data_IF_926473362123
#
_entry.id   IF_926473362123
#
_cell.length_a   1.000
_cell.length_b   1.000
_cell.length_c   1.000
_cell.angle_alpha   90.00
_cell.angle_beta   90.00
_cell.angle_gamma   90.00
#
_symmetry.space_group_name_H-M   'P 1'
#
loop_
_entity.id
_entity.type
_entity.pdbx_description
1 polymer ?
#
# COMPACT_ATOMS: atom_id res chain seq x y z
N UNK A 1 -33.14 -1.26 3.12
CA UNK A 1 -32.78 -2.30 2.90
C UNK A 1 -31.16 -1.51 2.80
N UNK A 2 -30.70 -0.45 2.90
CA UNK A 2 -29.55 0.29 2.71
C UNK A 2 -28.13 0.08 4.09
N UNK A 3 -29.08 0.27 5.21
CA UNK A 3 -28.19 0.21 6.33
C UNK A 3 -27.81 -1.19 6.75
N UNK A 4 -28.28 -2.30 6.63
CA UNK A 4 -27.88 -3.52 6.38
C UNK A 4 -26.33 -3.48 6.12
N UNK A 5 -26.36 -3.83 4.70
CA UNK A 5 -25.34 -3.96 3.73
C UNK A 5 -24.33 -3.03 4.15
N UNK A 6 -24.18 -1.46 4.70
CA UNK A 6 -23.36 -1.04 5.04
C UNK A 6 -22.75 -1.25 6.16
N UNK A 7 -22.88 -1.69 7.17
CA UNK A 7 -22.10 -2.44 8.55
C UNK A 7 -21.55 -3.69 7.88
N UNK A 8 -22.18 -4.50 6.56
CA UNK A 8 -21.38 -5.77 6.32
C UNK A 8 -20.30 -5.39 5.87
N UNK A 9 -20.01 -4.18 4.86
CA UNK A 9 -19.12 -3.25 4.21
C UNK A 9 -17.45 -2.51 5.54
N UNK A 10 -18.32 -2.13 6.56
CA UNK A 10 -17.41 -1.89 7.52
C UNK A 10 -16.54 -3.26 8.45
N UNK A 11 -17.57 -4.33 8.27
CA UNK A 11 -16.84 -5.41 8.88
C UNK A 11 -15.90 -6.16 7.78
N UNK A 12 -16.17 -5.56 6.37
CA UNK A 12 -14.75 -6.37 5.64
C UNK A 12 -13.47 -5.92 5.46
N UNK A 13 -13.45 -4.59 5.97
CA UNK A 13 -12.21 -3.78 6.41
C UNK A 13 -11.87 -4.54 7.80
N UNK A 14 -10.58 -5.22 7.76
CA UNK A 14 -9.00 -5.27 8.60
C UNK A 14 -7.86 -5.14 8.21
N UNK A 15 -6.95 -5.12 9.33
CA UNK A 15 -5.18 -4.79 8.79
C UNK A 15 -4.78 -5.77 9.10
N UNK A 16 -3.96 -6.10 7.79
CA UNK A 16 -2.81 -6.87 8.14
C UNK A 16 -1.46 -6.22 8.63
N UNK A 17 -0.84 -7.20 9.80
CA UNK A 17 0.57 -6.91 10.20
C UNK A 17 1.83 -7.50 9.74
N UNK A 18 2.20 -7.32 8.20
CA UNK A 18 3.61 -7.80 8.10
C UNK A 18 5.05 -7.47 8.26
N UNK A 19 5.69 -8.19 8.54
CA UNK A 19 7.36 -7.55 9.03
C UNK A 19 8.71 -7.60 7.34
N UNK A 20 7.68 -7.42 6.90
CA UNK A 20 8.59 -7.54 5.23
C UNK A 20 9.50 -8.42 5.17
N UNK A 21 9.75 -9.20 5.86
CA UNK A 21 10.84 -9.85 5.65
C UNK A 21 11.88 -9.52 6.99
N UNK A 22 11.50 -8.40 7.83
CA UNK A 22 12.47 -8.39 8.84
C UNK A 22 12.75 -8.48 9.93
N UNK A 23 13.56 -8.73 11.14
CA UNK A 23 13.38 -9.17 12.33
C UNK A 23 12.44 -8.36 13.28
N UNK A 24 11.58 -9.00 13.62
CA UNK A 24 10.44 -8.81 14.77
C UNK A 24 11.68 -8.25 15.88
N UNK A 25 12.21 -8.43 15.97
CA UNK A 25 12.99 -7.66 17.47
C UNK A 25 13.42 -6.48 17.32
N UNK A 26 13.65 -6.54 16.18
CA UNK A 26 14.24 -4.74 15.90
C UNK A 26 13.52 -4.03 15.12
N UNK A 27 12.45 -4.78 14.43
CA UNK A 27 10.83 -3.86 13.55
C UNK A 27 9.75 -4.08 14.24
N UNK A 28 8.88 -3.29 14.03
CA UNK A 28 7.37 -3.39 14.04
C UNK A 28 6.82 -3.07 12.77
N UNK A 29 5.66 -3.97 12.81
CA UNK A 29 5.29 -4.28 11.38
C UNK A 29 4.57 -3.90 10.58
N UNK A 30 4.68 -3.53 9.90
CA UNK A 30 3.88 -2.87 8.05
C UNK A 30 2.40 -2.97 8.67
N UNK A 31 1.53 -2.06 8.54
CA UNK A 31 -0.14 -2.35 8.88
C UNK A 31 -0.95 -1.95 7.58
N UNK A 32 -1.15 -2.91 6.73
CA UNK A 32 -1.64 -3.07 6.05
C UNK A 32 -3.48 -2.87 5.96
N UNK A 33 -4.33 -2.11 5.26
CA UNK A 33 -5.61 -2.03 4.84
C UNK A 33 -5.98 -3.41 4.00
N UNK A 34 -6.99 -3.53 4.38
CA UNK A 34 -7.29 -5.13 3.67
C UNK A 34 -8.70 -5.12 3.53
N UNK A 35 -9.00 -5.59 2.23
CA UNK A 35 -10.76 -5.65 2.44
C UNK A 35 -11.03 -7.23 1.57
N UNK A 36 -11.64 -8.16 2.61
CA UNK A 36 -12.14 -8.99 2.55
C UNK A 36 -13.26 -8.92 1.64
N UNK A 37 -13.67 -9.87 0.49
CA UNK A 37 -14.82 -10.20 -0.47
C UNK A 37 -14.79 -11.42 -0.96
N UNK A 38 -15.35 -12.42 -0.43
CA UNK A 38 -15.80 -13.70 -1.02
C UNK A 38 -14.44 -14.51 -0.40
N UNK A 39 -13.82 -15.27 -1.45
CA UNK A 39 -12.41 -15.73 -1.36
C UNK A 39 -11.06 -14.29 -1.89
N UNK A 40 -11.41 -13.63 -2.20
CA UNK A 40 -10.45 -12.13 -2.45
C UNK A 40 -9.83 -11.66 -1.36
N UNK A 41 -8.92 -11.12 -1.37
CA UNK A 41 -8.46 -10.17 -0.39
C UNK A 41 -7.45 -9.07 -1.25
N UNK A 42 -8.12 -7.88 -0.72
CA UNK A 42 -7.55 -6.75 -1.52
C UNK A 42 -7.18 -6.26 -0.29
N UNK A 43 -5.76 -5.95 -0.84
CA UNK A 43 -4.58 -4.82 0.18
C UNK A 43 -4.53 -3.72 -0.37
N UNK A 44 -4.74 -2.67 0.54
CA UNK A 44 -4.94 -1.12 0.29
C UNK A 44 -3.53 -0.61 1.08
N UNK A 45 -2.29 0.17 -0.01
CA UNK A 45 -1.35 0.83 0.83
C UNK A 45 -1.79 1.97 0.66
N UNK A 46 -1.47 2.74 2.51
CA UNK A 46 -1.73 4.18 2.87
C UNK A 46 0.07 4.65 2.57
N UNK A 47 0.53 4.73 0.95
CA UNK A 47 2.00 5.77 1.14
C UNK A 47 1.75 7.31 1.44
N UNK A 48 2.97 7.62 1.78
CA UNK A 48 3.10 8.66 2.26
C UNK A 48 3.20 9.84 1.20
N UNK A 49 2.64 11.00 2.07
CA UNK A 49 2.16 12.04 0.86
C UNK A 49 2.95 12.33 -0.21
N UNK A 50 4.62 12.31 0.26
CA UNK A 50 5.76 12.64 -0.19
C UNK A 50 5.89 11.93 -1.88
N UNK A 51 5.81 11.00 -1.71
CA UNK A 51 5.78 10.07 -2.56
C UNK A 51 4.53 10.39 -4.00
N UNK A 52 3.64 10.66 -3.59
CA UNK A 52 2.13 11.12 -4.46
C UNK A 52 2.74 12.61 -4.68
N UNK A 53 3.11 13.64 -3.99
CA UNK A 53 3.74 14.94 -4.98
C UNK A 53 4.64 14.50 -5.80
N UNK A 54 5.55 13.68 -5.39
CA UNK A 54 6.86 13.50 -6.48
C UNK A 54 6.17 12.82 -7.98
N UNK A 55 4.98 11.94 -7.59
CA UNK A 55 4.40 11.47 -8.88
C UNK A 55 3.89 12.90 -9.75
N UNK A 56 3.35 13.63 -9.08
CA UNK A 56 2.52 14.76 -9.71
C UNK A 56 3.45 15.49 -9.93
N UNK A 57 4.22 16.25 -9.39
CA UNK A 57 5.20 16.99 -9.91
C UNK A 57 6.33 16.71 -10.45
N UNK A 58 6.59 15.74 -10.81
CA UNK A 58 7.67 15.11 -12.11
C UNK A 58 7.09 14.55 -13.05
N UNK A 59 7.09 15.47 -14.20
CA UNK A 59 6.93 15.00 -15.95
C UNK A 59 6.99 13.22 -15.92
N UNK A 60 7.95 12.82 -15.81
CA UNK A 60 8.54 11.40 -16.25
C UNK A 60 7.67 10.57 -15.18
N UNK A 61 7.76 10.92 -13.93
CA UNK A 61 7.20 9.91 -12.84
C UNK A 61 5.51 10.36 -12.96
N UNK A 62 5.40 10.83 -13.56
CA UNK A 62 4.03 11.10 -14.02
C UNK A 62 3.05 10.16 -15.14
N UNK A 63 4.10 9.68 -16.13
CA UNK A 63 3.73 8.81 -16.79
C UNK A 63 3.48 7.30 -15.85
N UNK A 64 4.02 7.13 -14.48
CA UNK A 64 3.74 5.81 -13.98
C UNK A 64 2.30 5.76 -13.39
N UNK A 65 1.54 6.50 -13.05
CA UNK A 65 -0.02 6.95 -13.20
C UNK A 65 -0.95 7.71 -13.41
N UNK A 66 -1.97 6.41 -13.97
CA UNK A 66 -2.98 6.26 -14.84
C UNK A 66 -4.25 7.42 -14.40
N UNK A 67 -3.79 7.78 -12.97
CA UNK A 67 -5.66 9.03 -12.43
C UNK A 67 -6.15 8.15 -11.19
N UNK A 68 -6.57 8.80 -10.52
CA UNK A 68 -7.47 8.46 -9.30
C UNK A 68 -9.08 7.29 -9.96
N UNK A 69 -8.96 6.35 -9.51
CA UNK A 69 -9.78 5.60 -10.07
C UNK A 69 -10.81 4.61 -8.78
N UNK A 70 -12.13 4.25 -8.65
CA UNK A 70 -12.54 3.86 -7.88
C UNK A 70 -12.48 2.26 -7.36
N UNK A 71 -12.45 1.99 -6.52
CA UNK A 71 -12.01 0.57 -6.24
C UNK A 71 -13.09 0.14 -4.97
N UNK A 72 -14.12 -0.83 -5.13
CA UNK A 72 -14.90 -1.44 -3.90
C UNK A 72 -15.24 -0.05 -3.09
N UNK A 73 -15.65 1.12 -4.11
CA UNK A 73 -16.37 2.34 -3.27
C UNK A 73 -15.47 3.19 -2.64
N UNK A 74 -13.70 3.10 -2.64
CA UNK A 74 -12.86 3.83 -2.35
C UNK A 74 -12.25 4.18 -3.89
N UNK A 75 -11.66 5.48 -3.30
CA UNK A 75 -10.96 6.16 -4.50
C UNK A 75 -9.38 6.21 -4.28
N UNK A 76 -8.89 5.42 -5.43
CA UNK A 76 -7.50 4.89 -5.16
C UNK A 76 -6.90 5.77 -6.12
N UNK A 77 -5.25 6.04 -6.13
CA UNK A 77 -4.55 5.92 -7.29
C UNK A 77 -3.72 5.30 -7.44
N UNK A 78 -3.66 4.75 -8.87
CA UNK A 78 -3.58 3.32 -9.89
C UNK A 78 -2.41 3.63 -9.99
N UNK A 79 -1.08 3.11 -10.06
CA UNK A 79 -0.17 2.84 -11.15
C UNK A 79 -0.04 1.84 -12.07
N UNK A 80 0.38 2.12 -13.02
CA UNK A 80 0.67 1.64 -14.08
C UNK A 80 2.41 0.77 -13.92
N UNK A 81 2.71 0.53 -13.49
CA UNK A 81 4.01 -0.44 -12.83
C UNK A 81 4.44 -0.02 -11.42
N UNK A 82 5.15 -0.79 -11.01
CA UNK A 82 6.15 -0.46 -9.76
C UNK A 82 7.45 -0.23 -9.70
N UNK A 83 8.11 0.08 -11.06
CA UNK A 83 9.37 0.31 -11.07
C UNK A 83 9.85 1.50 -10.56
N UNK A 84 9.24 2.67 -10.61
CA UNK A 84 9.19 3.42 -9.86
C UNK A 84 9.56 3.58 -8.18
N UNK A 85 9.01 2.73 -7.64
CA UNK A 85 9.78 2.18 -5.94
C UNK A 85 11.35 2.13 -6.17
N UNK A 86 11.77 1.30 -7.23
CA UNK A 86 13.55 1.08 -7.14
C UNK A 86 14.06 2.72 -7.60
N UNK A 87 13.50 3.60 -8.63
CA UNK A 87 13.77 4.82 -8.61
C UNK A 87 14.16 5.76 -7.59
N UNK A 88 13.13 5.91 -6.58
CA UNK A 88 12.94 7.28 -6.08
C UNK A 88 13.95 6.48 -4.57
N UNK A 89 14.32 5.76 -4.31
CA UNK A 89 15.52 4.96 -2.78
C UNK A 89 14.79 5.23 -1.43
N UNK A 90 13.07 5.44 -1.67
CA UNK A 90 12.84 5.90 -0.45
C UNK A 90 12.69 5.18 0.86
N UNK A 91 12.48 5.82 1.64
CA UNK A 91 12.69 4.89 3.41
C UNK A 91 12.29 3.88 3.66
N UNK A 92 12.26 2.95 3.77
CA UNK A 92 11.54 1.50 4.38
C UNK A 92 10.88 1.42 5.73
N UNK A 93 11.80 2.57 6.53
CA UNK A 93 11.71 2.92 7.89
C UNK A 93 11.53 4.09 8.53
N UNK A 94 10.58 4.16 9.87
CA UNK A 94 10.77 5.52 10.11
C UNK A 94 12.19 5.83 10.81
N UNK A 95 12.53 7.07 11.10
CA UNK A 95 13.46 7.76 11.23
C UNK A 95 13.32 7.30 13.09
N UNK A 96 11.92 7.55 13.68
CA UNK A 96 12.25 7.65 15.08
C UNK A 96 11.48 6.15 15.23
N UNK A 97 12.11 5.86 16.52
CA UNK A 97 11.45 4.35 17.34
C UNK A 97 10.25 4.65 17.63
N UNK A 98 9.67 3.60 18.07
CA UNK A 98 8.55 3.73 18.38
C UNK A 98 8.36 3.15 20.30
N UNK A 99 6.97 3.50 21.04
CA UNK A 99 6.98 3.07 22.33
C UNK A 99 7.73 1.94 23.23
N UNK A 100 8.03 1.05 22.08
CA UNK A 100 8.86 -0.25 22.62
C UNK A 100 10.21 -0.32 22.03
N UNK A 101 10.46 0.41 21.50
CA UNK A 101 11.89 0.86 20.82
C UNK A 101 12.61 0.15 19.45
N UNK A 102 11.12 0.02 19.16
CA UNK A 102 11.40 -0.42 17.70
C UNK A 102 11.12 0.61 16.69
N UNK A 103 12.29 -0.22 15.32
CA UNK A 103 11.70 0.78 13.93
C UNK A 103 9.82 0.34 13.20
N UNK A 104 9.43 1.43 12.97
CA UNK A 104 7.94 1.36 12.87
C UNK A 104 8.62 1.00 10.81
N UNK A 105 7.88 -0.06 10.35
CA UNK A 105 8.05 -0.69 9.01
C UNK A 105 7.40 1.10 8.14
N UNK A 106 7.54 1.15 7.15
CA UNK A 106 6.61 1.93 6.11
C UNK A 106 6.06 0.97 5.06
N UNK A 107 4.92 1.48 4.35
CA UNK A 107 4.27 0.92 3.46
C UNK A 107 5.38 0.49 1.77
N UNK A 108 6.22 1.78 1.90
CA UNK A 108 7.40 1.40 1.21
C UNK A 108 8.59 0.12 1.20
N UNK A 109 8.45 -0.49 2.50
CA UNK A 109 9.00 -1.85 2.77
C UNK A 109 8.15 -2.93 2.39
N UNK A 110 6.76 -2.63 2.33
CA UNK A 110 5.85 -3.99 1.75
C UNK A 110 5.59 -4.12 0.44
N UNK A 111 6.00 -3.30 -0.16
CA UNK A 111 5.91 -2.68 -1.42
C UNK A 111 7.26 -3.79 -1.88
N UNK A 112 8.51 -3.34 -1.72
CA UNK A 112 9.44 -3.89 -1.68
C UNK A 112 9.63 -5.35 -2.07
N UNK A 113 8.83 -5.73 -0.39
CA UNK A 113 8.91 -6.88 0.03
C UNK A 113 8.03 -7.83 -1.56
N UNK A 114 7.04 -7.37 -1.46
CA UNK A 114 5.77 -8.44 -2.36
C UNK A 114 6.07 -7.74 -3.70
N UNK A 115 6.57 -6.81 -4.62
CA UNK A 115 6.57 -6.19 -5.91
C UNK A 115 7.05 -7.18 -6.61
N UNK A 116 8.03 -8.54 -6.05
CA UNK A 116 8.66 -9.11 -7.26
C UNK A 116 7.10 -10.37 -7.44
N UNK A 117 6.11 -10.47 -6.82
CA UNK A 117 5.29 -11.33 -6.48
C UNK A 117 4.38 -10.74 -7.40
N UNK A 118 4.06 -9.67 -7.68
CA UNK A 118 2.99 -8.48 -8.13
C UNK A 118 2.90 -8.90 -9.56
N UNK A 119 1.64 -8.98 -10.22
CA UNK A 119 1.74 -8.35 -11.57
C UNK A 119 0.52 -7.42 -12.02
N UNK A 120 0.84 -6.13 -13.32
CA UNK A 120 0.01 -5.19 -13.13
C UNK A 120 -1.22 -6.03 -14.11
N UNK A 121 -2.21 -5.66 -13.43
CA UNK A 121 -3.56 -5.93 -14.14
C UNK A 121 -3.86 -5.42 -15.37
N UNK A 122 -2.94 -4.42 -15.91
CA UNK A 122 -2.75 -3.90 -17.44
C UNK A 122 -2.51 -4.99 -18.30
N UNK A 123 -1.38 -5.97 -17.79
CA UNK A 123 -1.04 -6.91 -18.28
C UNK A 123 -1.31 -8.16 -19.08
N UNK A 124 -2.37 -8.28 -18.37
CA UNK A 124 -3.38 -9.03 -18.45
C UNK A 124 -4.26 -9.29 -20.05
N UNK A 125 -3.89 -8.60 -20.71
CA UNK A 125 -4.28 -8.48 -21.67
C UNK A 125 -4.31 -9.59 -23.26
#
# INVERSE_FOLDING_TARGET
MRKRYANEIKKAWTYNRNYCGKNEQVYSPAWIAAYNWNSYKFEFLIIDWEFFTHLEENSDANLHYTRVVELLGIQVKALTNLKIFDELSLKEECIYLNSEGKKSLKSVAYINYRKNLLKCLAEMS
#
